data_IF_152839479097
#
_entry.id   IF_152839479097
#
_cell.length_a   1.000
_cell.length_b   1.000
_cell.length_c   1.000
_cell.angle_alpha   90.00
_cell.angle_beta   90.00
_cell.angle_gamma   90.00
#
_symmetry.space_group_name_H-M   'P 1'
#
loop_
_entity.id
_entity.type
_entity.pdbx_description
1 polymer ?
#
# COMPACT_ATOMS: atom_id res chain seq x y z
N UNK A 1 33.40 16.53 29.25
CA UNK A 1 33.74 17.48 28.30
C UNK A 1 33.93 17.19 27.18
N UNK A 2 34.05 17.19 25.67
CA UNK A 2 34.72 16.79 24.85
C UNK A 2 35.64 18.15 24.52
N UNK A 3 36.58 17.63 23.32
CA UNK A 3 37.83 18.98 23.25
C UNK A 3 37.09 20.11 22.24
N UNK A 4 36.27 19.39 21.83
CA UNK A 4 34.89 20.20 20.77
C UNK A 4 34.24 21.25 21.13
N UNK A 5 34.08 20.66 22.38
CA UNK A 5 33.09 21.47 23.28
C UNK A 5 33.58 22.71 24.16
N UNK A 6 34.96 22.08 24.48
CA UNK A 6 35.55 23.11 25.15
C UNK A 6 36.34 24.05 23.97
N UNK A 7 36.77 24.26 22.78
CA UNK A 7 37.20 24.78 21.98
C UNK A 7 35.59 25.84 21.61
N UNK A 8 34.36 25.50 21.49
CA UNK A 8 33.36 25.56 20.92
C UNK A 8 33.07 27.19 22.42
N UNK A 9 33.10 26.49 23.43
CA UNK A 9 33.20 27.19 24.70
C UNK A 9 34.23 29.02 24.92
N UNK A 10 35.21 28.73 24.38
CA UNK A 10 36.45 29.45 23.77
C UNK A 10 36.08 30.52 22.40
N UNK A 11 35.20 30.40 21.61
CA UNK A 11 34.62 30.61 20.36
C UNK A 11 35.89 30.41 19.15
N UNK A 12 36.64 29.51 19.35
CA UNK A 12 37.42 29.13 18.62
C UNK A 12 37.00 27.84 17.69
N UNK A 13 36.25 28.37 16.82
CA UNK A 13 35.66 27.78 15.69
C UNK A 13 36.44 26.98 14.79
N UNK A 14 37.51 27.72 14.51
CA UNK A 14 38.40 27.18 13.82
C UNK A 14 39.66 25.93 13.89
N UNK A 15 39.28 25.56 15.51
CA UNK A 15 40.09 24.61 16.39
C UNK A 15 38.95 23.31 16.28
N UNK A 16 37.07 23.77 17.03
CA UNK A 16 36.48 22.87 16.98
C UNK A 16 36.46 22.32 15.55
N UNK A 17 36.35 22.56 14.08
CA UNK A 17 36.33 22.43 13.18
C UNK A 17 36.94 20.94 12.99
N UNK A 18 38.35 21.64 13.34
CA UNK A 18 39.76 20.91 12.75
C UNK A 18 39.55 19.49 13.39
N UNK A 19 39.48 20.05 14.56
CA UNK A 19 39.06 18.38 15.45
C UNK A 19 37.58 17.83 15.06
N UNK A 20 36.71 18.31 14.71
CA UNK A 20 35.52 17.72 13.65
C UNK A 20 35.77 17.04 12.85
N UNK A 21 36.56 17.36 11.80
CA UNK A 21 37.25 17.10 10.34
C UNK A 21 38.22 15.57 10.89
N UNK A 22 39.10 15.84 11.87
CA UNK A 22 39.68 14.86 12.04
C UNK A 22 39.57 13.28 13.00
N UNK A 23 38.47 13.47 13.56
CA UNK A 23 37.50 12.60 13.93
C UNK A 23 36.62 12.19 12.69
N UNK A 24 36.08 12.60 11.84
CA UNK A 24 35.09 11.92 11.23
C UNK A 24 36.03 11.58 9.51
N UNK A 25 37.27 11.95 9.12
CA UNK A 25 37.34 11.38 8.41
C UNK A 25 39.01 10.63 8.95
N UNK A 26 39.39 10.65 9.94
CA UNK A 26 40.19 9.82 10.84
C UNK A 26 40.09 8.31 10.34
N UNK A 27 41.15 7.82 9.80
CA UNK A 27 40.90 6.09 9.71
C UNK A 27 41.33 5.36 10.79
N UNK A 28 41.63 5.98 12.08
CA UNK A 28 41.88 5.32 13.12
C UNK A 28 40.65 5.51 14.24
N UNK A 29 39.39 6.46 13.80
CA UNK A 29 38.14 6.27 14.31
C UNK A 29 36.94 5.58 13.95
N UNK A 30 36.45 4.82 15.26
CA UNK A 30 35.79 4.00 14.86
C UNK A 30 34.43 4.68 14.63
N UNK A 31 33.32 3.56 13.31
CA UNK A 31 32.35 4.25 13.12
C UNK A 31 31.07 4.32 14.08
N UNK A 32 31.33 3.95 15.34
CA UNK A 32 30.87 4.25 16.26
C UNK A 32 30.91 5.62 16.36
N UNK A 33 31.96 5.75 16.87
CA UNK A 33 32.65 7.75 17.42
C UNK A 33 32.03 8.72 16.00
N UNK A 34 32.28 8.24 15.15
CA UNK A 34 31.89 8.95 14.19
C UNK A 34 30.52 8.86 13.55
N UNK A 35 29.63 7.90 13.42
CA UNK A 35 28.21 8.03 13.56
C UNK A 35 27.93 8.78 14.92
N UNK A 36 28.14 8.93 16.30
CA UNK A 36 28.25 9.51 17.44
C UNK A 36 27.96 11.23 16.97
N UNK A 37 29.24 11.89 16.53
CA UNK A 37 29.72 12.60 16.35
C UNK A 37 28.55 13.76 15.21
N UNK A 38 28.59 12.68 13.77
CA UNK A 38 27.78 12.84 13.02
C UNK A 38 26.28 13.51 13.89
N UNK A 39 25.88 12.52 14.07
CA UNK A 39 24.19 12.92 14.53
C UNK A 39 24.33 13.74 15.73
N UNK A 40 25.33 13.82 16.07
CA UNK A 40 25.45 15.26 17.49
C UNK A 40 25.47 16.89 16.67
N UNK A 41 26.14 16.48 15.36
CA UNK A 41 26.53 17.75 14.61
C UNK A 41 25.02 18.19 13.93
N UNK A 42 24.31 17.36 13.27
CA UNK A 42 22.91 17.25 12.86
C UNK A 42 22.40 17.86 13.92
N UNK A 43 21.87 17.29 15.36
CA UNK A 43 20.66 18.00 15.90
C UNK A 43 21.45 19.08 16.43
N UNK A 44 22.35 19.74 16.83
CA UNK A 44 23.13 20.89 16.63
C UNK A 44 22.26 21.86 15.71
N UNK A 45 22.77 21.38 14.56
CA UNK A 45 22.31 22.10 13.31
C UNK A 45 20.82 22.53 12.94
N UNK A 46 20.12 21.63 13.50
CA UNK A 46 18.33 21.20 13.51
C UNK A 46 18.26 22.47 14.24
N UNK A 47 18.49 22.21 15.69
CA UNK A 47 18.22 23.49 16.77
C UNK A 47 18.72 24.40 16.53
N UNK A 48 19.60 25.20 15.55
CA UNK A 48 20.26 26.14 15.14
C UNK A 48 19.23 26.75 13.55
N UNK A 49 18.55 26.32 13.58
CA UNK A 49 17.35 26.17 11.65
C UNK A 49 18.78 26.11 10.82
N UNK A 50 20.13 25.80 11.37
CA UNK A 50 21.16 25.55 10.06
C UNK A 50 20.37 24.97 8.90
N UNK A 51 20.83 25.27 7.24
CA UNK A 51 20.83 24.63 6.40
C UNK A 51 21.45 23.13 6.13
N UNK A 52 21.32 22.65 5.40
CA UNK A 52 21.95 21.09 4.70
C UNK A 52 23.19 21.06 4.32
N UNK A 53 23.59 21.68 4.15
CA UNK A 53 24.48 22.14 2.77
C UNK A 53 25.84 21.71 3.79
N UNK A 54 26.31 21.98 5.23
CA UNK A 54 27.53 21.66 5.60
C UNK A 54 27.27 20.18 6.19
N UNK A 55 26.33 20.03 6.18
CA UNK A 55 26.36 18.65 7.01
C UNK A 55 26.50 17.60 6.16
N UNK A 56 25.79 17.95 4.62
CA UNK A 56 25.84 16.69 3.56
C UNK A 56 27.17 17.09 2.88
N UNK A 57 27.99 18.12 2.55
CA UNK A 57 29.56 18.47 2.46
C UNK A 57 30.47 17.23 3.67
N UNK A 58 30.36 17.33 4.39
CA UNK A 58 30.89 16.31 5.81
C UNK A 58 30.70 15.01 4.92
N UNK A 59 29.13 14.25 4.86
CA UNK A 59 28.87 13.21 4.45
C UNK A 59 29.51 13.04 3.47
N UNK A 60 29.38 13.87 2.38
CA UNK A 60 30.55 13.21 1.15
C UNK A 60 32.05 13.13 1.56
N UNK A 61 32.46 13.86 2.86
CA UNK A 61 33.64 14.19 2.85
C UNK A 61 33.94 12.71 3.59
N UNK A 62 33.22 12.00 4.50
CA UNK A 62 33.31 10.89 5.28
C UNK A 62 32.77 9.80 3.75
N UNK A 63 32.63 9.23 2.97
CA UNK A 63 32.32 8.61 2.20
C UNK A 63 33.25 8.88 1.23
N UNK A 64 34.09 9.17 0.90
CA UNK A 64 34.76 9.71 -0.41
C UNK A 64 36.30 8.73 0.80
N UNK A 65 36.30 8.96 1.98
CA UNK A 65 37.29 8.68 3.01
C UNK A 65 37.23 7.32 2.94
N UNK A 66 36.00 6.81 3.26
CA UNK A 66 36.14 5.08 3.70
C UNK A 66 34.71 4.94 2.34
N UNK A 67 35.31 4.32 1.49
CA UNK A 67 34.56 3.83 0.10
C UNK A 67 33.76 2.47 0.30
N UNK A 68 34.26 1.83 1.45
CA UNK A 68 33.41 0.44 1.79
C UNK A 68 32.56 0.43 2.47
N UNK A 69 32.28 1.53 3.53
CA UNK A 69 31.00 1.56 4.11
C UNK A 69 29.95 1.87 4.16
N UNK A 70 28.81 1.29 4.58
CA UNK A 70 27.57 1.43 3.78
C UNK A 70 26.86 2.17 5.21
N UNK A 71 27.30 2.34 6.32
CA UNK A 71 26.25 3.08 7.51
C UNK A 71 26.23 4.32 7.41
N UNK A 72 27.37 5.36 6.83
CA UNK A 72 27.35 6.74 6.92
C UNK A 72 26.44 6.69 5.54
N UNK A 73 26.88 6.04 4.39
CA UNK A 73 26.08 6.66 3.13
C UNK A 73 24.47 6.07 3.80
N UNK A 74 24.20 5.46 4.40
CA UNK A 74 22.77 5.34 5.13
C UNK A 74 22.41 6.27 5.75
N UNK A 75 22.83 6.77 6.86
CA UNK A 75 22.68 7.72 7.53
C UNK A 75 22.57 9.18 6.63
N UNK A 76 23.22 9.36 5.78
CA UNK A 76 23.15 10.54 5.09
C UNK A 76 22.00 10.31 4.28
N UNK A 77 21.66 9.43 3.38
CA UNK A 77 20.23 9.02 2.86
C UNK A 77 19.11 9.55 3.47
N UNK A 78 19.03 8.66 4.77
CA UNK A 78 18.18 8.99 6.16
C UNK A 78 18.27 10.90 6.40
N UNK A 79 18.61 11.34 6.34
CA UNK A 79 19.27 13.07 6.76
C UNK A 79 18.64 13.49 5.70
N UNK A 80 18.91 13.03 4.38
CA UNK A 80 18.44 13.70 3.50
C UNK A 80 16.84 13.86 3.13
N UNK A 81 16.11 12.47 3.48
CA UNK A 81 15.19 12.28 3.44
C UNK A 81 14.27 12.68 4.64
N UNK A 82 14.59 13.36 5.96
CA UNK A 82 13.93 13.84 7.14
C UNK A 82 14.36 15.11 6.46
N UNK A 83 15.09 15.62 5.70
CA UNK A 83 14.99 16.61 4.65
C UNK A 83 14.18 17.26 3.63
N UNK A 84 13.02 16.23 3.49
CA UNK A 84 11.98 15.68 2.53
C UNK A 84 13.08 16.55 0.88
N UNK A 85 14.38 16.15 1.21
CA UNK A 85 15.04 16.38 -0.76
C UNK A 85 14.76 15.56 -1.75
N UNK A 86 14.66 16.15 -2.73
CA UNK A 86 14.26 15.66 -3.72
C UNK A 86 14.35 13.99 -4.13
N UNK A 87 14.00 12.89 -4.17
CA UNK A 87 14.05 11.69 -4.77
C UNK A 87 15.60 11.60 -5.36
N UNK A 88 15.61 12.20 -6.86
CA UNK A 88 16.75 12.12 -7.65
C UNK A 88 17.92 12.25 -7.29
N UNK A 89 17.88 13.16 -5.99
CA UNK A 89 19.30 13.56 -5.22
C UNK A 89 19.52 12.35 -3.95
N UNK A 90 18.94 11.73 -3.61
CA UNK A 90 18.82 10.61 -2.62
C UNK A 90 18.86 9.19 -3.37
N UNK A 91 18.83 8.85 -4.46
CA UNK A 91 18.87 7.56 -5.15
C UNK A 91 20.16 7.52 -5.50
N UNK A 92 21.19 8.31 -5.89
CA UNK A 92 22.62 7.60 -6.15
C UNK A 92 23.41 7.29 -5.13
N UNK A 93 22.87 7.93 -3.95
CA UNK A 93 23.51 7.65 -2.77
C UNK A 93 23.18 5.98 -2.14
N UNK A 94 22.09 5.48 -2.05
CA UNK A 94 20.88 4.69 -1.87
C UNK A 94 21.72 3.62 -3.23
N UNK A 95 21.57 4.00 -4.08
CA UNK A 95 22.99 3.25 -5.35
C UNK A 95 24.09 2.54 -5.04
N UNK A 96 24.69 3.73 -4.61
CA UNK A 96 26.02 3.42 -3.84
C UNK A 96 25.95 2.09 -2.93
N UNK A 97 25.15 2.86 -2.05
CA UNK A 97 25.21 1.39 -0.40
C UNK A 97 24.81 -0.29 -1.85
N UNK A 98 24.05 -0.05 -2.86
CA UNK A 98 23.64 -1.78 -3.58
C UNK A 98 24.80 -1.50 -4.26
N UNK A 99 25.87 -0.92 -4.39
CA UNK A 99 27.21 -1.59 -5.18
C UNK A 99 28.01 -2.17 -4.01
N UNK A 100 27.82 -1.54 -2.80
CA UNK A 100 29.08 -2.28 -2.01
C UNK A 100 28.47 -3.51 -0.86
N UNK A 101 26.70 -3.55 -0.99
CA UNK A 101 26.30 -4.49 -0.48
C UNK A 101 24.95 -4.66 -1.14
N UNK A 102 24.97 -5.30 -1.87
CA UNK A 102 23.72 -5.93 -2.72
C UNK A 102 22.58 -6.33 -2.27
N UNK A 103 22.70 -7.31 -0.81
CA UNK A 103 21.74 -6.95 -0.33
C UNK A 103 21.05 -6.71 0.82
N UNK A 104 21.65 -5.38 0.95
CA UNK A 104 20.80 -4.39 1.85
C UNK A 104 19.46 -3.87 1.65
N UNK A 105 18.67 -4.70 1.99
CA UNK A 105 17.18 -4.39 1.80
C UNK A 105 16.89 -3.23 1.91
N UNK A 106 17.25 -2.50 2.96
CA UNK A 106 16.61 -1.11 3.26
C UNK A 106 16.89 -0.39 2.42
N UNK A 107 17.59 0.18 1.73
CA UNK A 107 18.45 0.79 0.75
C UNK A 107 17.16 0.45 -0.64
N UNK A 108 17.26 -0.81 -0.96
CA UNK A 108 16.12 -1.30 -2.29
C UNK A 108 14.85 -0.72 -1.52
N UNK A 109 14.38 -0.89 -0.38
CA UNK A 109 13.19 -1.07 -0.11
C UNK A 109 12.67 1.20 -0.07
N UNK A 110 13.92 1.54 0.15
CA UNK A 110 13.89 3.25 -0.38
C UNK A 110 13.52 3.42 -1.65
N UNK A 111 14.09 2.62 -2.33
CA UNK A 111 14.35 3.03 -3.69
C UNK A 111 13.13 2.38 -4.66
N UNK A 112 12.32 1.11 -3.91
CA UNK A 112 11.39 0.97 -4.45
C UNK A 112 9.73 1.43 -4.00
N UNK A 113 10.03 2.43 -2.46
CA UNK A 113 9.45 3.91 -2.54
C UNK A 113 9.24 4.43 -3.26
N UNK A 114 9.96 5.08 -4.09
CA UNK A 114 10.46 6.69 -4.87
C UNK A 114 9.79 5.58 -6.05
N UNK A 115 10.41 4.61 -6.48
CA UNK A 115 9.43 4.44 -8.13
C UNK A 115 7.93 4.15 -7.84
N UNK A 116 7.50 3.48 -6.68
CA UNK A 116 6.35 3.77 -6.28
C UNK A 116 5.74 5.50 -6.49
N UNK A 117 6.34 5.60 -5.88
CA UNK A 117 5.36 7.13 -5.18
C UNK A 117 5.38 8.18 -7.23
N UNK A 118 6.61 7.37 -7.80
CA UNK A 118 6.79 7.96 -9.39
C UNK A 118 5.80 7.38 -10.40
N UNK A 119 4.90 6.56 -9.98
CA UNK A 119 3.84 5.59 -10.53
C UNK A 119 4.52 4.39 -11.65
N UNK A 120 6.20 4.46 -11.29
CA UNK A 120 6.95 3.72 -11.98
C UNK A 120 6.82 1.89 -11.77
N UNK A 121 6.06 1.25 -11.98
CA UNK A 121 5.70 0.40 -11.85
C UNK A 121 6.60 -1.06 -12.63
N UNK A 122 7.43 -0.69 -13.67
CA UNK A 122 8.23 -1.66 -13.89
C UNK A 122 9.63 -1.48 -13.70
N UNK A 123 9.89 -0.03 -12.81
CA UNK A 123 11.34 0.03 -11.97
C UNK A 123 10.90 -0.61 -10.49
N UNK A 124 9.43 -0.45 -9.78
CA UNK A 124 9.56 -1.55 -8.48
C UNK A 124 9.47 -2.94 -9.01
N UNK A 125 9.01 -3.82 -9.89
CA UNK A 125 9.37 -4.92 -10.32
C UNK A 125 10.71 -5.36 -10.63
N UNK A 126 11.07 -4.22 -11.22
CA UNK A 126 12.77 -4.76 -11.26
C UNK A 126 13.53 -5.00 -10.47
N UNK A 127 13.91 -3.58 -9.40
CA UNK A 127 14.15 -3.72 -7.86
C UNK A 127 13.66 -4.95 -7.27
N UNK A 128 12.53 -5.17 -7.18
CA UNK A 128 11.99 -6.35 -6.30
C UNK A 128 12.79 -7.79 -6.97
N UNK A 129 12.69 -8.23 -8.11
CA UNK A 129 13.35 -9.23 -8.73
C UNK A 129 14.65 -9.28 -8.68
N UNK A 130 15.54 -8.29 -8.78
CA UNK A 130 17.14 -8.52 -8.07
C UNK A 130 17.33 -8.33 -6.39
N UNK A 131 16.20 -7.72 -5.94
CA UNK A 131 16.31 -7.81 -4.66
C UNK A 131 15.82 -9.56 -3.88
N UNK A 132 15.24 -10.45 -4.78
CA UNK A 132 15.03 -11.43 -4.39
C UNK A 132 16.18 -12.63 -4.72
N UNK A 133 16.82 -12.45 -5.57
CA UNK A 133 18.61 -12.90 -5.24
C UNK A 133 19.46 -12.63 -4.29
N UNK A 134 19.21 -11.49 -3.42
CA UNK A 134 19.43 -11.29 -2.47
C UNK A 134 19.08 -11.85 -1.20
N UNK A 135 18.00 -11.66 -1.10
CA UNK A 135 17.33 -11.70 -0.44
C UNK A 135 15.87 -12.50 -0.12
N UNK A 136 16.35 -13.61 -0.70
CA UNK A 136 14.91 -14.59 -1.21
C UNK A 136 13.68 -15.10 -0.04
N UNK A 137 14.07 -14.50 1.24
CA UNK A 137 13.42 -15.07 2.73
C UNK A 137 12.54 -13.64 2.90
N UNK A 138 12.95 -12.72 1.92
CA UNK A 138 11.71 -11.51 2.77
C UNK A 138 10.71 -11.15 1.93
N UNK A 139 9.52 -11.23 2.69
CA UNK A 139 8.49 -10.87 2.12
C UNK A 139 8.15 -9.50 1.60
N UNK A 140 8.62 -8.48 1.92
CA UNK A 140 8.61 -7.54 1.23
C UNK A 140 8.86 -7.34 -0.02
N UNK A 141 9.40 -7.66 -0.80
CA UNK A 141 9.76 -7.86 -1.96
C UNK A 141 8.78 -8.33 -3.42
N UNK A 142 8.52 -9.58 -2.72
CA UNK A 142 7.26 -10.33 -3.15
C UNK A 142 5.94 -9.76 -3.32
N UNK A 143 5.51 -8.96 -1.88
CA UNK A 143 4.29 -7.96 -1.68
C UNK A 143 4.67 -6.63 -2.94
N UNK A 144 5.62 -5.98 -3.30
CA UNK A 144 5.73 -4.79 -3.81
C UNK A 144 5.68 -5.18 -5.36
N UNK A 145 6.24 -6.38 -5.79
CA UNK A 145 6.55 -6.94 -7.05
C UNK A 145 4.98 -7.54 -7.31
N UNK A 146 4.73 -8.28 -6.61
CA UNK A 146 3.13 -8.77 -6.65
C UNK A 146 2.16 -7.86 -7.09
N UNK A 147 1.92 -6.79 -6.20
CA UNK A 147 0.98 -5.56 -6.38
C UNK A 147 1.33 -4.88 -7.59
N UNK A 148 2.50 -4.26 -7.91
CA UNK A 148 2.87 -3.83 -9.16
C UNK A 148 2.33 -4.60 -10.22
N UNK A 149 2.53 -6.03 -10.45
CA UNK A 149 2.14 -6.78 -11.49
C UNK A 149 0.22 -6.84 -11.94
N UNK A 150 0.00 -6.73 -10.39
CA UNK A 150 -1.55 -7.02 -10.35
C UNK A 150 -2.50 -5.43 -10.62
N UNK A 151 -1.08 -4.04 -10.59
CA UNK A 151 -2.00 -3.20 -10.83
C UNK A 151 -1.49 -2.69 -12.57
N UNK A 152 -0.79 -3.74 -13.26
CA UNK A 152 -0.23 -3.49 -14.28
C UNK A 152 -1.29 -4.72 -15.26
N UNK A 153 -2.71 -5.60 -14.60
CA UNK A 153 -3.31 -6.93 -15.04
C UNK A 153 -2.96 -7.52 -15.53
N UNK A 154 -1.22 -7.78 -15.13
CA UNK A 154 -0.51 -8.66 -15.27
C UNK A 154 -0.74 -10.00 -14.23
N UNK A 155 -1.93 -10.67 -14.23
CA UNK A 155 -2.44 -11.24 -12.97
C UNK A 155 -1.96 -12.71 -13.14
N UNK A 156 -1.55 -13.19 -14.16
CA UNK A 156 -0.47 -13.89 -13.87
C UNK A 156 0.94 -14.26 -13.48
N UNK A 157 1.76 -13.36 -13.47
CA UNK A 157 2.70 -13.02 -12.84
C UNK A 157 2.45 -12.57 -11.43
N UNK A 158 1.57 -11.63 -10.92
CA UNK A 158 1.14 -11.36 -10.04
C UNK A 158 0.60 -12.04 -9.08
N UNK A 159 -0.49 -13.61 -9.34
CA UNK A 159 -0.90 -14.57 -8.71
C UNK A 159 0.59 -15.55 -8.50
N UNK A 160 1.70 -15.89 -9.38
CA UNK A 160 2.80 -16.72 -9.17
C UNK A 160 3.80 -16.01 -8.41
N UNK A 161 3.76 -14.55 -8.63
CA UNK A 161 4.89 -14.13 -7.01
C UNK A 161 4.15 -13.83 -6.02
N UNK A 162 3.18 -14.07 -5.98
CA UNK A 162 2.40 -14.25 -3.88
C UNK A 162 2.40 -15.43 -3.91
N UNK A 163 2.25 -16.70 -4.44
CA UNK A 163 2.60 -17.69 -4.97
C UNK A 163 3.67 -17.97 -3.97
N UNK A 164 4.95 -17.77 -5.11
CA UNK A 164 6.43 -17.59 -4.51
C UNK A 164 6.86 -16.93 -2.62
N UNK A 165 5.61 -15.78 -2.64
CA UNK A 165 6.13 -15.40 -1.69
C UNK A 165 5.55 -16.14 -0.06
N UNK A 166 4.37 -16.93 -0.94
CA UNK A 166 3.46 -18.09 0.35
C UNK A 166 4.38 -19.31 0.76
N UNK A 167 5.40 -19.05 -0.27
CA UNK A 167 6.06 -20.84 -0.10
C UNK A 167 7.59 -20.40 1.04
N UNK A 168 7.86 -19.06 1.59
CA UNK A 168 8.61 -18.62 1.98
C UNK A 168 8.28 -18.33 3.39
N UNK A 169 6.88 -18.05 3.57
CA UNK A 169 6.87 -17.80 4.90
C UNK A 169 7.62 -18.87 5.77
N UNK A 170 7.42 -18.30 7.02
CA UNK A 170 7.91 -18.88 8.30
C UNK A 170 7.11 -18.12 9.60
N UNK A 171 7.78 -18.69 10.87
CA UNK A 171 6.88 -18.46 12.09
C UNK A 171 7.46 -17.09 12.43
N UNK A 172 8.36 -16.25 11.85
CA UNK A 172 9.02 -15.30 11.63
C UNK A 172 7.34 -14.07 10.73
N UNK A 173 7.33 -14.34 10.16
CA UNK A 173 6.45 -13.80 9.39
C UNK A 173 5.57 -12.46 9.54
N UNK A 174 5.20 -11.63 8.92
CA UNK A 174 4.73 -10.96 9.62
C UNK A 174 3.09 -11.22 8.92
N UNK A 175 2.18 -10.93 10.04
CA UNK A 175 0.99 -11.68 10.14
C UNK A 175 0.20 -10.69 8.92
N UNK A 176 0.33 -9.46 8.86
CA UNK A 176 -0.27 -8.64 8.84
C UNK A 176 -0.33 -8.89 6.41
N UNK A 177 1.13 -8.93 6.34
CA UNK A 177 2.01 -9.30 5.12
C UNK A 177 1.23 -10.48 4.34
N UNK A 178 1.43 -11.28 5.07
CA UNK A 178 0.93 -12.76 5.22
C UNK A 178 -0.85 -13.03 4.35
N UNK A 179 -1.70 -12.45 5.73
CA UNK A 179 -3.08 -12.54 5.09
C UNK A 179 -3.28 -11.12 3.94
N UNK A 180 -2.49 -9.81 3.37
CA UNK A 180 -2.39 -8.97 2.19
C UNK A 180 -2.18 -9.81 1.03
N UNK A 181 -1.41 -11.27 0.95
CA UNK A 181 -0.78 -11.70 0.12
C UNK A 181 -1.97 -12.82 -0.42
N UNK A 182 -2.63 -13.52 0.70
CA UNK A 182 -3.93 -14.25 0.51
C UNK A 182 -5.19 -13.19 -0.34
N UNK A 183 -4.95 -12.15 0.44
CA UNK A 183 -6.28 -11.20 -0.32
C UNK A 183 -5.84 -11.42 -1.20
N UNK A 184 -5.02 -10.74 -2.02
CA UNK A 184 -5.28 -10.44 -3.23
C UNK A 184 -5.03 -11.59 -4.15
N UNK A 185 -4.54 -12.46 -3.99
CA UNK A 185 -4.35 -14.01 -4.52
C UNK A 185 -5.76 -14.43 -4.39
N UNK A 186 -7.19 -14.42 -3.61
CA UNK A 186 -8.22 -14.68 -3.57
C UNK A 186 -9.03 -13.73 -4.59
N UNK A 187 -8.86 -12.81 -4.79
CA UNK A 187 -9.21 -11.09 -5.62
C UNK A 187 -8.86 -12.14 -7.50
N UNK A 188 -7.59 -11.80 -7.61
CA UNK A 188 -6.78 -12.09 -8.74
C UNK A 188 -7.59 -13.68 -8.83
N UNK A 189 -7.60 -14.73 -8.11
CA UNK A 189 -8.52 -16.12 -8.46
C UNK A 189 -9.26 -15.98 -8.83
N UNK A 190 -10.34 -15.03 -8.25
CA UNK A 190 -11.69 -14.77 -8.58
C UNK A 190 -11.94 -14.01 -9.91
N UNK A 191 -11.44 -13.44 -10.22
CA UNK A 191 -11.56 -12.21 -11.54
C UNK A 191 -10.72 -13.52 -12.78
N UNK A 192 -10.21 -14.76 -12.35
CA UNK A 192 -9.68 -15.86 -12.91
C UNK A 192 -10.90 -16.88 -12.94
N UNK A 193 -11.93 -16.56 -12.81
CA UNK A 193 -13.20 -17.41 -12.28
C UNK A 193 -12.68 -19.11 -11.51
N UNK A 194 -11.81 -19.22 -10.97
CA UNK A 194 -11.08 -20.23 -10.22
C UNK A 194 -11.83 -19.98 -8.68
N UNK A 195 -13.11 -19.84 -8.34
CA UNK A 195 -13.78 -19.36 -7.21
C UNK A 195 -13.30 -20.43 -5.82
N UNK A 196 -13.08 -21.81 -6.36
CA UNK A 196 -13.16 -22.62 -5.10
C UNK A 196 -11.52 -22.37 -4.31
N UNK A 197 -10.68 -21.98 -5.44
CA UNK A 197 -9.22 -21.69 -4.86
C UNK A 197 -9.17 -20.26 -4.12
N UNK A 198 -10.14 -19.00 -4.57
CA UNK A 198 -10.22 -18.02 -4.17
C UNK A 198 -11.04 -17.77 -3.12
N UNK A 199 -11.65 -18.74 -2.43
CA UNK A 199 -12.29 -19.27 -1.40
C UNK A 199 -11.11 -19.45 -0.31
N UNK A 200 -10.70 -20.37 -0.78
CA UNK A 200 -9.46 -21.17 0.35
C UNK A 200 -8.14 -19.72 0.09
N UNK A 201 -8.21 -19.03 -0.68
CA UNK A 201 -7.47 -18.22 -0.22
C UNK A 201 -7.57 -17.13 1.04
N UNK A 202 -9.05 -16.20 0.85
CA UNK A 202 -9.53 -15.81 1.82
C UNK A 202 -9.85 -16.68 3.13
N UNK A 203 -10.04 -17.47 3.41
CA UNK A 203 -10.31 -18.27 4.48
C UNK A 203 -8.53 -18.42 4.86
N UNK A 204 -7.62 -18.20 3.91
CA UNK A 204 -6.19 -18.62 4.63
C UNK A 204 -6.07 -17.09 4.67
N UNK A 205 -6.41 -16.10 4.51
CA UNK A 205 -6.01 -14.76 4.82
C UNK A 205 -6.65 -14.37 6.20
N UNK A 206 -8.03 -14.94 6.58
CA UNK A 206 -9.10 -14.64 8.00
C UNK A 206 -8.04 -15.50 8.90
N UNK A 207 -7.20 -16.53 8.59
CA UNK A 207 -6.65 -17.73 9.34
C UNK A 207 -5.18 -17.04 10.02
N UNK A 208 -4.66 -16.10 8.99
CA UNK A 208 -3.76 -14.90 9.16
C UNK A 208 -4.75 -13.74 10.66
N UNK A 209 -5.00 -13.44 9.72
CA UNK A 209 -5.71 -11.99 10.48
C UNK A 209 -7.45 -11.57 9.99
N UNK A 210 -7.78 -12.57 11.57
CA UNK A 210 -8.94 -12.40 11.60
C UNK A 210 -10.58 -11.23 11.67
N UNK A 211 -9.68 -10.30 11.47
CA UNK A 211 -9.86 -8.67 10.95
C UNK A 211 -9.55 -8.31 9.97
N UNK A 212 -9.01 -9.19 8.57
CA UNK A 212 -8.52 -8.02 7.36
C UNK A 212 -10.20 -7.43 6.99
N UNK A 213 -9.93 -5.91 7.17
CA UNK A 213 -11.62 -5.56 6.45
C UNK A 213 -11.75 -5.55 5.21
N UNK A 214 -10.76 -5.53 3.85
CA UNK A 214 -10.75 -5.59 2.62
C UNK A 214 -11.21 -7.16 2.71
N UNK A 215 -10.52 -7.96 2.80
CA UNK A 215 -11.02 -9.64 2.65
C UNK A 215 -12.53 -10.27 2.99
N UNK A 216 -12.33 -9.46 4.57
CA UNK A 216 -14.14 -9.78 4.80
C UNK A 216 -14.96 -9.35 3.59
N UNK A 217 -14.60 -7.91 3.38
CA UNK A 217 -15.94 -7.04 2.55
C UNK A 217 -15.79 -8.23 1.33
N UNK A 218 -14.52 -8.85 0.73
CA UNK A 218 -14.40 -9.17 -0.71
C UNK A 218 -15.19 -10.29 -0.72
N UNK A 219 -14.82 -11.20 0.56
CA UNK A 219 -15.23 -12.52 0.56
C UNK A 219 -16.93 -13.07 0.41
N UNK A 220 -17.40 -11.65 1.32
CA UNK A 220 -18.28 -11.44 1.91
C UNK A 220 -19.77 -11.08 0.44
N UNK A 221 -19.23 -10.20 -0.13
CA UNK A 221 -19.45 -10.01 -1.34
C UNK A 221 -19.51 -11.14 -2.69
N UNK A 222 -18.68 -11.93 -2.64
CA UNK A 222 -18.56 -12.79 -3.96
C UNK A 222 -19.06 -14.51 -3.00
N UNK A 223 -19.60 -14.45 -1.76
CA UNK A 223 -20.82 -15.03 -1.11
C UNK A 223 -21.51 -15.12 -1.83
N UNK A 224 -22.44 -13.62 -1.65
CA UNK A 224 -23.61 -13.09 -1.59
C UNK A 224 -24.10 -13.47 -3.24
N UNK A 225 -22.90 -12.68 -4.37
CA UNK A 225 -23.19 -12.83 -6.05
C UNK A 225 -23.65 -14.42 -6.00
N UNK A 226 -23.30 -15.40 -5.56
CA UNK A 226 -23.43 -17.04 -5.93
C UNK A 226 -24.60 -17.02 -5.00
N UNK A 227 -25.32 -16.73 -4.19
CA UNK A 227 -25.92 -16.65 -3.00
C UNK A 227 -25.93 -18.26 -2.26
N UNK A 228 -24.58 -17.93 -1.89
CA UNK A 228 -24.14 -19.09 -0.60
C UNK A 228 -24.16 -18.70 0.41
N UNK A 229 -23.98 -19.23 1.70
CA UNK A 229 -23.79 -18.57 3.06
C UNK A 229 -23.53 -17.33 3.31
N UNK A 230 -25.12 -16.94 2.72
CA UNK A 230 -25.50 -15.84 3.47
C UNK A 230 -25.43 -15.28 4.61
N UNK A 231 -25.77 -16.08 5.34
CA UNK A 231 -25.26 -15.74 6.99
C UNK A 231 -23.99 -15.26 7.34
N UNK A 232 -22.78 -16.15 6.56
CA UNK A 232 -21.37 -15.69 6.87
C UNK A 232 -20.77 -14.85 6.09
N UNK A 233 -21.48 -14.38 5.26
CA UNK A 233 -21.50 -13.34 4.60
C UNK A 233 -22.08 -12.11 5.14
N UNK A 234 -23.21 -12.01 5.79
CA UNK A 234 -23.85 -10.90 6.57
C UNK A 234 -22.82 -10.89 7.73
N UNK A 235 -22.08 -11.82 8.34
CA UNK A 235 -21.07 -12.04 9.71
C UNK A 235 -20.11 -11.04 9.27
N UNK A 236 -19.44 -11.49 8.18
CA UNK A 236 -18.27 -10.87 7.99
C UNK A 236 -18.95 -8.96 7.37
N UNK A 237 -19.89 -8.89 6.88
CA UNK A 237 -20.10 -7.27 6.72
C UNK A 237 -20.67 -6.84 7.10
N UNK A 238 -21.12 -7.30 8.41
CA UNK A 238 -21.26 -6.39 9.72
C UNK A 238 -19.75 -6.35 10.24
N UNK A 239 -18.66 -6.65 10.17
CA UNK A 239 -17.47 -6.53 11.03
C UNK A 239 -16.93 -5.38 9.88
N UNK A 240 -16.95 -5.00 8.77
CA UNK A 240 -16.21 -3.97 7.74
C UNK A 240 -17.36 -2.88 8.17
N UNK A 241 -18.67 -2.89 8.56
CA UNK A 241 -19.00 -1.48 8.84
C UNK A 241 -19.56 -1.06 10.32
N UNK A 242 -18.66 -2.09 11.04
CA UNK A 242 -18.52 -1.62 12.41
C UNK A 242 -17.04 -0.76 12.43
N UNK A 243 -16.19 -1.13 11.26
CA UNK A 243 -14.43 -0.41 11.46
C UNK A 243 -15.20 0.57 10.85
N UNK A 244 -15.68 0.87 9.91
CA UNK A 244 -15.51 1.94 9.14
C UNK A 244 -17.39 2.16 8.23
N UNK A 245 -18.10 2.56 9.40
CA UNK A 245 -19.57 2.61 9.20
C UNK A 245 -20.24 4.06 8.46
N UNK A 246 -19.16 4.39 7.36
CA UNK A 246 -19.43 5.24 6.46
C UNK A 246 -18.87 4.94 4.65
N UNK A 247 -18.18 4.08 5.41
CA UNK A 247 -17.63 3.34 3.70
C UNK A 247 -18.67 2.81 2.64
N UNK A 248 -18.61 3.26 1.82
CA UNK A 248 -20.09 3.82 0.93
C UNK A 248 -19.84 1.65 0.35
N UNK A 249 -18.68 1.38 -0.10
CA UNK A 249 -18.26 0.33 -0.53
C UNK A 249 -18.75 -0.71 0.31
N UNK A 250 -18.31 -0.85 1.86
CA UNK A 250 -18.79 -2.11 2.72
C UNK A 250 -20.58 -1.52 3.20
N UNK A 251 -20.87 -0.35 3.00
CA UNK A 251 -22.81 0.02 3.19
C UNK A 251 -23.19 -1.05 1.69
N UNK A 252 -23.16 -0.76 0.62
CA UNK A 252 -23.07 -1.29 -0.74
C UNK A 252 -23.01 -2.80 -0.41
N UNK A 253 -22.05 -3.72 0.03
CA UNK A 253 -21.80 -5.06 0.11
C UNK A 253 -22.77 -5.43 0.86
N UNK A 254 -23.33 -4.86 2.36
CA UNK A 254 -23.89 -5.45 3.16
C UNK A 254 -25.29 -5.14 2.79
N UNK A 255 -25.69 -4.15 2.14
CA UNK A 255 -27.05 -3.90 1.69
C UNK A 255 -27.41 -5.12 0.29
N UNK A 256 -26.41 -5.21 -0.61
CA UNK A 256 -26.64 -6.25 -1.42
C UNK A 256 -26.66 -7.62 -0.65
N UNK A 257 -26.28 -7.84 -0.11
CA UNK A 257 -26.20 -9.27 1.16
C UNK A 257 -27.70 -9.23 1.55
N UNK A 258 -28.28 -8.20 1.78
CA UNK A 258 -29.76 -7.97 2.57
C UNK A 258 -30.47 -8.32 1.21
N UNK A 259 -30.24 -7.72 0.30
CA UNK A 259 -30.68 -7.87 -0.81
C UNK A 259 -31.31 -9.60 -1.35
N UNK A 260 -30.06 -10.22 -1.38
CA UNK A 260 -29.99 -11.37 -1.72
C UNK A 260 -30.83 -12.33 -0.66
N UNK A 261 -30.44 -12.08 0.17
CA UNK A 261 -31.71 -12.42 1.61
C UNK A 261 -33.57 -12.38 1.66
N UNK A 262 -33.42 -11.54 0.00
CA UNK A 262 -34.63 -11.47 0.31
C UNK A 262 -35.25 -9.97 0.98
N UNK A 263 -34.56 -9.16 2.12
CA UNK A 263 -35.15 -8.46 3.12
C UNK A 263 -34.66 -6.90 2.58
N UNK A 264 -35.60 -6.56 1.54
CA UNK A 264 -35.34 -5.36 0.63
C UNK A 264 -35.78 -4.42 1.23
N UNK A 265 -36.69 -4.08 2.09
CA UNK A 265 -36.48 -2.61 3.31
C UNK A 265 -35.51 -2.65 3.83
N UNK A 266 -34.44 -3.52 4.72
CA UNK A 266 -33.67 -3.30 5.07
C UNK A 266 -32.26 -3.07 4.77
N UNK A 267 -32.11 -3.59 3.28
CA UNK A 267 -31.65 -3.48 1.88
C UNK A 267 -31.71 -1.88 1.57
N UNK A 268 -32.71 -1.51 1.40
CA UNK A 268 -32.88 -0.16 1.58
C UNK A 268 -31.95 0.72 2.40
N UNK A 269 -32.35 0.27 3.40
CA UNK A 269 -31.76 1.52 4.43
C UNK A 269 -30.70 1.63 4.43
N UNK A 270 -29.68 0.93 3.66
CA UNK A 270 -28.33 0.38 3.69
C UNK A 270 -27.43 1.49 2.38
N UNK A 271 -28.62 0.93 1.79
CA UNK A 271 -28.08 1.58 -0.32
C UNK A 271 -28.21 3.02 -0.23
N UNK A 272 -29.05 3.23 1.10
CA UNK A 272 -29.52 4.89 0.84
C UNK A 272 -27.95 5.63 1.82
N UNK A 273 -28.02 4.88 3.04
CA UNK A 273 -26.49 5.53 3.41
C UNK A 273 -25.37 5.07 2.01
N UNK A 274 -24.99 4.22 1.37
CA UNK A 274 -24.15 3.86 0.72
C UNK A 274 -23.95 5.57 0.05
N UNK A 275 -25.25 5.47 -1.04
CA UNK A 275 -25.49 6.58 -1.92
C UNK A 275 -25.13 8.12 -1.20
N UNK A 276 -25.29 8.29 -0.15
CA UNK A 276 -25.10 9.51 0.91
C UNK A 276 -23.43 9.91 1.01
N UNK A 277 -22.64 8.65 0.87
CA UNK A 277 -21.47 8.54 1.12
C UNK A 277 -20.81 7.86 -0.17
N UNK A 278 -20.84 8.07 -1.33
CA UNK A 278 -20.24 8.07 -2.14
C UNK A 278 -19.94 9.29 -2.97
N UNK A 279 -18.54 9.39 -3.04
CA UNK A 279 -17.34 10.87 -3.34
C UNK A 279 -17.97 11.03 -4.29
N UNK A 280 -18.91 11.97 -5.03
CA UNK A 280 -19.16 12.40 -5.96
C UNK A 280 -18.40 13.20 -6.72
N UNK A 281 -17.20 13.38 -5.74
CA UNK A 281 -15.57 14.25 -6.45
C UNK A 281 -14.42 13.28 -6.67
N UNK A 282 -14.86 11.77 -6.94
CA UNK A 282 -13.92 10.84 -7.53
C UNK A 282 -13.35 10.84 -8.76
N UNK A 283 -12.82 12.31 -9.17
CA UNK A 283 -12.10 12.71 -10.36
C UNK A 283 -10.86 12.13 -10.62
N UNK A 284 -10.49 11.07 -9.74
CA UNK A 284 -9.41 10.15 -10.41
C UNK A 284 -10.03 8.59 -10.95
N UNK A 285 -11.29 8.12 -11.77
CA UNK A 285 -10.80 6.97 -12.67
C UNK A 285 -11.47 5.86 -11.93
N UNK A 286 -12.05 6.32 -10.89
CA UNK A 286 -12.97 4.81 -9.78
C UNK A 286 -14.37 4.45 -10.64
N UNK A 287 -14.99 5.50 -11.53
CA UNK A 287 -15.97 5.24 -12.14
C UNK A 287 -16.75 4.13 -11.49
N UNK A 288 -15.89 3.27 -12.15
CA UNK A 288 -16.36 1.46 -11.97
C UNK A 288 -17.22 1.10 -10.92
N UNK A 289 -16.36 1.50 -9.46
CA UNK A 289 -16.85 1.02 -8.23
C UNK A 289 -17.91 2.17 -8.08
N UNK A 290 -18.45 2.97 -8.32
CA UNK A 290 -19.93 3.94 -8.39
C UNK A 290 -21.29 3.27 -9.02
N UNK A 291 -20.62 2.69 -10.25
CA UNK A 291 -21.59 2.09 -11.23
C UNK A 291 -22.34 0.84 -10.49
N UNK A 292 -21.41 0.00 -9.82
CA UNK A 292 -22.06 -0.97 -9.18
C UNK A 292 -23.23 -0.19 -7.80
N UNK A 293 -22.47 0.61 -7.10
CA UNK A 293 -23.70 1.04 -5.94
C UNK A 293 -24.71 1.44 -6.59
N UNK A 294 -24.82 2.26 -7.79
CA UNK A 294 -25.80 2.70 -8.34
C UNK A 294 -27.11 1.46 -9.06
N UNK A 295 -26.05 0.35 -9.75
CA UNK A 295 -26.99 -0.72 -10.00
C UNK A 295 -27.59 -1.74 -8.75
N UNK A 296 -27.13 -1.79 -8.07
CA UNK A 296 -27.67 -2.60 -7.26
C UNK A 296 -28.75 -1.39 -6.02
N UNK A 297 -28.50 -0.23 -6.02
CA UNK A 297 -29.72 0.67 -5.75
C UNK A 297 -30.74 0.64 -6.66
N UNK A 298 -30.88 0.68 -7.76
CA UNK A 298 -31.33 0.43 -8.87
C UNK A 298 -32.55 -1.21 -8.66
N UNK A 299 -31.38 -1.69 -8.50
CA UNK A 299 -31.96 -3.40 -8.45
C UNK A 299 -33.02 -3.23 -6.91
N UNK A 300 -32.92 -2.54 -5.76
CA UNK A 300 -33.24 -2.82 -4.20
C UNK A 300 -34.47 -1.85 -4.49
N UNK A 301 -34.54 -0.70 -5.05
CA UNK A 301 -35.51 0.10 -5.35
C UNK A 301 -36.73 -0.45 -5.94
N UNK A 302 -36.45 -1.43 -7.39
CA UNK A 302 -37.38 -2.12 -7.84
C UNK A 302 -37.83 -2.83 -7.34
N UNK A 303 -37.51 -3.85 -6.42
CA UNK A 303 -38.00 -4.88 -5.16
C UNK A 303 -38.98 -4.21 -3.82
N UNK A 304 -38.17 -2.88 -4.13
CA UNK A 304 -39.17 -1.73 -2.94
C UNK A 304 -40.48 -1.19 -3.37
N UNK A 305 -40.70 -1.89 -5.04
CA UNK A 305 -41.85 -1.37 -5.35
C UNK A 305 -41.50 0.28 -5.91
N UNK A 306 -40.62 1.18 -5.86
CA UNK A 306 -39.96 2.60 -6.18
C UNK A 306 -39.26 2.21 -7.65
N UNK A 307 -40.35 1.97 -9.17
CA UNK A 307 -40.00 1.68 -10.50
C UNK A 307 -38.76 2.81 -11.53
N UNK A 308 -39.91 4.03 -11.16
CA UNK A 308 -39.18 5.17 -11.17
C UNK A 308 -37.60 5.43 -10.49
N UNK A 309 -37.38 5.45 -9.43
CA UNK A 309 -36.40 5.66 -8.97
C UNK A 309 -35.52 4.07 -9.25
N UNK A 310 -35.42 3.68 -9.43
CA UNK A 310 -35.61 2.44 -9.81
C UNK A 310 -34.23 2.39 -11.18
N UNK A 311 -35.08 2.68 -11.80
CA UNK A 311 -34.50 3.88 -13.65
C UNK A 311 -33.68 4.76 -13.44
N UNK A 312 -33.63 5.61 -12.37
CA UNK A 312 -32.76 6.64 -12.12
C UNK A 312 -31.47 6.01 -12.15
N UNK A 313 -31.18 5.70 -10.79
CA UNK A 313 -30.29 4.62 -10.82
C UNK A 313 -29.27 3.66 -11.43
N UNK A 314 -30.89 3.10 -12.47
CA UNK A 314 -29.96 2.00 -13.87
C UNK A 314 -29.20 3.30 -14.37
N UNK A 315 -29.96 4.43 -14.83
CA UNK A 315 -29.10 5.08 -16.02
C UNK A 315 -28.11 6.08 -15.45
N UNK A 316 -28.02 5.97 -14.13
CA UNK A 316 -26.79 6.78 -13.04
C UNK A 316 -25.79 6.01 -13.15
N UNK A 317 -25.84 4.68 -12.99
CA UNK A 317 -24.69 3.43 -13.17
C UNK A 317 -24.00 3.25 -14.64
N UNK A 318 -25.09 3.43 -16.01
CA UNK A 318 -24.65 3.16 -17.16
C UNK A 318 -23.75 4.49 -17.76
N UNK A 319 -23.84 5.89 -16.88
CA UNK A 319 -22.65 6.31 -16.43
C UNK A 319 -21.04 5.98 -16.77
N UNK A 320 -21.01 5.54 -15.51
CA UNK A 320 -19.79 4.69 -15.00
C UNK A 320 -19.46 3.11 -16.03
N UNK A 321 -20.46 2.30 -16.36
CA UNK A 321 -20.59 1.14 -17.00
C UNK A 321 -21.02 1.47 -18.47
N UNK A 322 -20.69 1.58 -19.64
CA UNK A 322 -21.96 2.39 -20.51
C UNK A 322 -21.97 0.78 -21.35
N UNK A 323 -21.18 -0.21 -21.34
CA UNK A 323 -20.79 -1.16 -21.77
C UNK A 323 -22.18 -2.30 -21.36
N UNK A 324 -22.53 -2.26 -20.06
CA UNK A 324 -23.03 -3.36 -19.15
C UNK A 324 -24.23 -4.15 -19.88
N UNK A 325 -24.72 -4.74 -20.48
CA UNK A 325 -25.40 -5.23 -21.90
C UNK A 325 -26.71 -5.53 -20.66
N UNK A 326 -26.78 -6.40 -19.48
CA UNK A 326 -28.00 -6.45 -18.52
C UNK A 326 -28.35 -5.03 -17.54
N UNK A 327 -27.32 -4.43 -17.34
CA UNK A 327 -28.25 -2.73 -17.17
C UNK A 327 -28.38 -2.04 -18.49
N UNK A 328 -28.01 -1.80 -19.66
CA UNK A 328 -28.38 -1.53 -20.78
C UNK A 328 -29.93 -2.00 -21.09
N UNK A 329 -29.95 -3.22 -20.59
CA UNK A 329 -31.47 -4.00 -20.92
C UNK A 329 -32.42 -3.52 -19.81
N UNK A 330 -31.75 -2.94 -18.59
CA UNK A 330 -32.89 -2.80 -17.38
C UNK A 330 -33.48 -1.34 -17.84
N UNK A 331 -32.04 -0.72 -18.26
CA UNK A 331 -33.03 0.84 -18.50
C UNK A 331 -33.77 0.66 -19.55
N UNK A 332 -33.16 -0.14 -20.88
CA UNK A 332 -34.17 -0.09 -22.36
C UNK A 332 -35.88 -0.50 -22.00
N UNK A 333 -35.99 -1.69 -21.39
CA UNK A 333 -36.91 -2.52 -21.14
C UNK A 333 -37.63 -1.67 -19.54
N UNK A 334 -37.01 -0.74 -18.69
CA UNK A 334 -37.39 -0.30 -17.51
C UNK A 334 -38.04 -1.35 -16.79
N UNK A 335 -37.56 -2.82 -16.34
CA UNK A 335 -37.82 -3.63 -15.66
C UNK A 335 -36.40 -4.20 -15.31
N UNK A 336 -36.54 -5.09 -13.99
CA UNK A 336 -35.26 -5.38 -13.57
C UNK A 336 -34.75 -7.31 -14.45
N UNK A 337 -34.07 -7.41 -14.82
CA UNK A 337 -33.79 -8.58 -15.42
C UNK A 337 -32.11 -9.16 -14.34
N UNK A 338 -32.22 -10.19 -13.61
CA UNK A 338 -31.03 -11.20 -13.45
C UNK A 338 -30.12 -11.42 -14.37
N UNK A 339 -28.80 -11.57 -14.29
CA UNK A 339 -28.44 -12.44 -15.07
C UNK A 339 -28.42 -13.81 -15.18
#
# INVERSE_FOLDING_TARGET
>A
MSLRTYYQSLEDYEMADSLTRRVLLGRSTSLEEKTYLIRQIIGTNEQAGGDSTEVLRMFHQMMSVDTTDVDIPMLCATYMDLKKMPSDSIKPVLNHILRLAPDNSVARLHLVGYAWAEDDKDRVIELCQTAREYNPDDMAFYYYQGIAYYQRDSLDQALSTFQNGVSVINEKSNADIVSDFYEVMGEILHKKGRVAEAFAAYDSCLQWKPDNIPCLNNYAYYLSLRNENLSKAETMSMKTLKAEPKNATYLDTFAWILFMQQRYAEAKIYIDQALQNVDTVALNGDTISNAAIYEHAGDIYWYCKEPDKALVFWQDALKGDSENKVLIRKVKLKKYFKE
#
